data_IF_685679041481
#
_entry.id   IF_685679041481
#
_cell.length_a   1.000
_cell.length_b   1.000
_cell.length_c   1.000
_cell.angle_alpha   90.00
_cell.angle_beta   90.00
_cell.angle_gamma   90.00
#
_symmetry.space_group_name_H-M   'P 1'
#
loop_
_entity.id
_entity.type
_entity.pdbx_description
1 polymer ?
#
# COMPACT_ATOMS: atom_id res chain seq x y z
N UNK A 1 19.42 -22.85 69.90
CA UNK A 1 18.80 -23.62 69.20
C UNK A 1 17.29 -23.54 69.93
N UNK A 2 16.41 -22.41 68.47
CA UNK A 2 14.73 -22.79 68.81
C UNK A 2 14.29 -22.84 67.36
N UNK A 3 13.49 -24.06 67.09
CA UNK A 3 12.80 -24.34 66.07
C UNK A 3 11.64 -23.37 65.22
N UNK A 4 11.68 -22.50 64.98
CA UNK A 4 10.46 -21.89 64.33
C UNK A 4 9.57 -22.35 63.33
N UNK A 5 8.34 -23.13 63.84
CA UNK A 5 7.34 -24.26 62.79
C UNK A 5 7.13 -23.58 61.66
N UNK A 6 6.80 -24.14 60.36
CA UNK A 6 6.38 -23.47 59.21
C UNK A 6 5.20 -23.34 59.35
N UNK A 7 4.19 -22.11 58.93
CA UNK A 7 3.37 -21.36 58.56
C UNK A 7 2.70 -21.96 57.34
N UNK A 8 1.94 -22.68 57.24
CA UNK A 8 0.96 -23.37 56.59
C UNK A 8 -0.13 -22.23 55.72
N UNK A 9 0.49 -21.71 54.62
CA UNK A 9 -0.37 -20.93 53.97
C UNK A 9 -1.04 -21.63 52.83
N UNK A 10 -2.38 -22.13 53.50
CA UNK A 10 -3.16 -22.94 52.34
C UNK A 10 -3.78 -21.88 51.42
N UNK A 11 -3.05 -21.92 49.98
CA UNK A 11 -3.75 -20.88 48.63
C UNK A 11 -5.39 -20.60 49.18
N UNK A 12 -5.92 -19.26 49.74
CA UNK A 12 -6.66 -19.34 49.77
C UNK A 12 -7.52 -18.38 48.54
N UNK A 13 -8.40 -19.40 47.52
CA UNK A 13 -9.02 -18.74 46.22
C UNK A 13 -9.84 -17.13 46.48
N UNK A 14 -8.70 -16.44 46.02
CA UNK A 14 -9.52 -14.99 46.24
C UNK A 14 -10.80 -15.06 46.10
N UNK A 15 -11.70 -15.76 45.02
CA UNK A 15 -13.27 -15.99 45.08
C UNK A 15 -13.78 -16.56 46.36
N UNK A 16 -13.04 -17.17 47.44
CA UNK A 16 -13.34 -17.91 48.31
C UNK A 16 -13.79 -16.83 49.71
N UNK A 17 -13.70 -16.18 49.48
CA UNK A 17 -13.59 -14.85 50.61
C UNK A 17 -14.56 -13.92 50.47
N UNK A 18 -15.54 -13.92 49.07
CA UNK A 18 -16.63 -13.66 49.43
C UNK A 18 -18.23 -13.99 49.37
N UNK A 19 -19.50 -12.98 49.62
CA UNK A 19 -20.56 -14.01 49.75
C UNK A 19 -20.75 -14.58 48.52
N UNK A 20 -21.64 -16.10 49.01
CA UNK A 20 -22.25 -17.08 47.40
C UNK A 20 -22.54 -16.47 46.51
N UNK A 21 -23.40 -15.54 47.13
CA UNK A 21 -24.40 -15.21 46.05
C UNK A 21 -23.58 -13.73 45.01
N UNK A 22 -22.54 -13.33 45.88
CA UNK A 22 -21.26 -12.33 45.07
C UNK A 22 -20.66 -13.33 44.08
N UNK A 23 -20.21 -14.54 44.57
CA UNK A 23 -19.31 -15.40 43.72
C UNK A 23 -20.04 -15.80 42.72
N UNK A 24 -20.96 -16.18 42.87
CA UNK A 24 -22.23 -16.87 41.86
C UNK A 24 -22.05 -15.58 40.36
N UNK A 25 -22.66 -14.55 41.23
CA UNK A 25 -22.74 -13.50 39.91
C UNK A 25 -21.79 -13.05 39.12
N UNK A 26 -20.32 -13.14 39.83
CA UNK A 26 -19.24 -13.11 39.15
C UNK A 26 -18.65 -14.21 38.48
N UNK A 27 -18.98 -15.32 38.93
CA UNK A 27 -18.61 -16.48 37.92
C UNK A 27 -19.80 -16.26 36.62
N UNK A 28 -20.79 -16.23 36.67
CA UNK A 28 -21.40 -15.90 35.69
C UNK A 28 -21.19 -14.38 34.67
N UNK A 29 -20.79 -13.43 35.47
CA UNK A 29 -20.36 -12.24 34.55
C UNK A 29 -19.26 -12.59 33.68
N UNK A 30 -18.03 -13.70 34.83
CA UNK A 30 -16.79 -13.70 33.66
C UNK A 30 -17.35 -15.02 32.86
N UNK A 31 -18.11 -16.00 32.85
CA UNK A 31 -18.63 -16.65 31.69
C UNK A 31 -19.20 -16.05 30.79
N UNK A 32 -20.01 -15.20 30.88
CA UNK A 32 -21.10 -14.36 29.82
C UNK A 32 -19.96 -13.76 28.73
N UNK A 33 -18.84 -13.24 29.32
CA UNK A 33 -17.94 -12.47 28.87
C UNK A 33 -16.70 -12.65 28.08
N UNK A 34 -16.55 -14.18 28.27
CA UNK A 34 -15.36 -14.90 27.81
C UNK A 34 -14.13 -14.88 28.45
N UNK A 35 -13.96 -14.29 29.21
CA UNK A 35 -12.73 -14.09 29.58
C UNK A 35 -11.49 -15.26 29.68
N UNK A 36 -10.66 -14.73 28.95
CA UNK A 36 -9.37 -16.00 29.22
C UNK A 36 -8.98 -16.44 30.84
N UNK A 37 -8.37 -17.06 30.59
CA UNK A 37 -8.19 -17.86 31.80
C UNK A 37 -6.67 -16.90 32.50
N UNK A 38 -6.11 -16.18 31.56
CA UNK A 38 -4.95 -15.33 32.42
C UNK A 38 -5.89 -14.21 32.98
N UNK A 39 -7.27 -13.80 32.07
CA UNK A 39 -7.74 -12.59 32.80
C UNK A 39 -8.84 -13.18 34.34
N UNK A 40 -9.04 -14.16 34.23
CA UNK A 40 -9.56 -15.25 35.35
C UNK A 40 -8.63 -14.67 36.63
N UNK A 41 -7.45 -15.22 36.41
CA UNK A 41 -6.24 -14.56 37.16
C UNK A 41 -6.31 -13.71 37.58
N UNK A 42 -6.00 -12.81 36.92
CA UNK A 42 -5.60 -11.26 37.29
C UNK A 42 -7.21 -10.75 38.03
N UNK A 43 -8.22 -10.89 37.57
CA UNK A 43 -9.26 -11.15 38.74
C UNK A 43 -9.49 -11.48 40.00
N UNK A 44 -9.24 -12.58 40.20
CA UNK A 44 -9.02 -13.53 41.27
C UNK A 44 -7.98 -12.85 42.25
N UNK A 45 -6.63 -12.92 41.59
CA UNK A 45 -5.22 -11.79 42.11
C UNK A 45 -6.06 -10.24 42.76
N UNK A 46 -7.00 -9.43 42.02
CA UNK A 46 -6.82 -8.16 42.75
C UNK A 46 -8.17 -8.29 43.70
N UNK A 47 -8.67 -9.37 43.42
CA UNK A 47 -10.12 -9.67 44.82
C UNK A 47 -9.29 -10.10 45.59
N UNK A 48 -8.22 -10.87 45.68
CA UNK A 48 -7.40 -11.41 46.31
C UNK A 48 -6.70 -10.20 47.69
N UNK A 49 -6.19 -9.58 46.74
CA UNK A 49 -5.16 -8.05 47.49
C UNK A 49 -6.61 -7.29 47.96
N UNK A 50 -7.78 -7.01 47.75
CA UNK A 50 -8.76 -6.19 48.11
C UNK A 50 -9.13 -4.79 47.29
N UNK A 51 -7.78 -5.25 45.58
CA UNK A 51 -8.30 -3.44 45.00
C UNK A 51 -9.38 -3.77 43.93
N UNK A 52 -10.00 -2.89 43.94
CA UNK A 52 -11.21 -2.34 42.64
C UNK A 52 -10.80 -2.65 41.48
N UNK A 53 -9.10 -2.76 41.03
CA UNK A 53 -8.93 -2.96 39.79
C UNK A 53 -9.39 -4.45 39.20
N UNK A 54 -10.31 -5.30 40.06
CA UNK A 54 -11.23 -6.48 38.96
C UNK A 54 -11.89 -5.91 38.74
N UNK A 55 -12.39 -4.80 38.58
CA UNK A 55 -13.58 -4.23 37.62
C UNK A 55 -13.03 -3.87 36.29
N UNK A 56 -11.78 -3.69 36.34
CA UNK A 56 -10.99 -2.95 34.88
C UNK A 56 -10.57 -4.40 34.04
N UNK A 57 -10.65 -5.42 34.89
CA UNK A 57 -9.99 -7.20 34.24
C UNK A 57 -11.48 -7.75 33.61
N UNK A 58 -12.46 -7.53 34.07
CA UNK A 58 -13.65 -7.56 33.80
C UNK A 58 -14.36 -7.06 32.78
N UNK A 59 -13.71 -5.39 32.42
CA UNK A 59 -14.10 -4.75 31.39
C UNK A 59 -13.47 -4.88 30.46
N UNK A 60 -12.00 -5.28 30.50
CA UNK A 60 -11.30 -5.22 29.45
C UNK A 60 -11.54 -5.91 28.31
N UNK A 61 -11.58 -5.72 27.16
CA UNK A 61 -12.23 -6.14 25.73
C UNK A 61 -11.43 -6.94 24.92
N UNK A 62 -11.13 -7.86 25.72
CA UNK A 62 -10.12 -9.56 25.36
C UNK A 62 -11.77 -10.00 25.13
N UNK A 63 -12.51 -9.77 25.90
CA UNK A 63 -13.47 -10.92 25.43
C UNK A 63 -14.06 -11.54 23.98
N UNK A 64 -13.26 -10.93 23.03
CA UNK A 64 -13.23 -11.22 21.71
C UNK A 64 -12.83 -12.41 21.42
N UNK A 65 -11.60 -12.52 22.14
CA UNK A 65 -10.40 -13.74 22.02
C UNK A 65 -10.94 -14.91 22.13
N UNK A 66 -12.34 -15.97 21.34
CA UNK A 66 -12.07 -17.62 21.13
C UNK A 66 -10.85 -17.86 20.65
N UNK A 67 -10.21 -18.94 21.23
CA UNK A 67 -8.87 -19.60 20.70
C UNK A 67 -9.62 -20.70 19.37
N UNK A 68 -9.60 -20.67 18.10
CA UNK A 68 -11.03 -21.14 17.37
C UNK A 68 -10.36 -22.30 17.19
N UNK A 69 -11.45 -23.21 17.49
CA UNK A 69 -11.82 -24.69 17.61
C UNK A 69 -11.00 -25.42 16.33
N UNK A 70 -9.45 -25.78 16.35
CA UNK A 70 -9.06 -26.00 15.72
C UNK A 70 -9.72 -27.60 15.21
N UNK A 71 -9.88 -27.86 14.30
CA UNK A 71 -10.79 -29.02 14.12
C UNK A 71 -9.08 -30.13 13.54
N UNK A 72 -8.08 -29.57 13.87
CA UNK A 72 -6.75 -29.79 13.07
C UNK A 72 -5.47 -29.71 14.39
N UNK A 73 -6.10 -31.27 15.28
CA UNK A 73 -5.00 -31.35 16.18
C UNK A 73 -4.74 -33.15 15.95
N UNK A 74 -3.81 -33.27 14.71
CA UNK A 74 -2.86 -34.00 15.11
C UNK A 74 -1.68 -33.48 15.57
N UNK A 75 -1.65 -33.71 16.95
CA UNK A 75 -0.39 -33.20 17.48
C UNK A 75 0.59 -33.36 17.22
N UNK A 76 1.54 -32.16 16.47
CA UNK A 76 3.27 -32.55 15.95
C UNK A 76 3.86 -32.91 16.84
N UNK A 77 4.73 -34.23 16.81
CA UNK A 77 5.10 -34.55 17.38
C UNK A 77 6.81 -34.13 17.47
N UNK A 78 6.77 -32.83 18.69
CA UNK A 78 7.95 -32.44 18.81
C UNK A 78 9.25 -33.56 19.08
N UNK A 79 10.14 -33.37 18.55
CA UNK A 79 11.35 -34.33 19.63
C UNK A 79 11.21 -34.15 21.16
N UNK A 80 11.42 -34.87 21.46
CA UNK A 80 12.00 -35.04 23.07
C UNK A 80 13.37 -34.36 23.54
N UNK A 81 13.56 -33.48 23.71
CA UNK A 81 14.72 -33.05 23.97
C UNK A 81 15.19 -32.64 24.99
N UNK A 82 15.96 -33.86 25.61
CA UNK A 82 16.33 -33.48 27.24
C UNK A 82 15.52 -35.12 28.31
N UNK A 83 15.55 -35.71 28.02
CA UNK A 83 15.77 -36.99 29.07
C UNK A 83 16.37 -38.27 28.45
N UNK A 84 17.79 -38.34 28.79
CA UNK A 84 17.97 -39.92 29.20
C UNK A 84 18.43 -40.57 27.87
N UNK A 85 19.87 -41.37 27.81
CA UNK A 85 19.81 -42.12 27.06
C UNK A 85 21.24 -42.26 26.10
N UNK A 86 22.30 -42.54 26.63
CA UNK A 86 23.78 -42.93 26.04
C UNK A 86 23.56 -43.24 24.66
N UNK A 87 23.30 -42.33 23.28
CA UNK A 87 24.09 -42.72 22.19
C UNK A 87 25.64 -41.77 22.26
N UNK A 88 26.67 -42.48 21.59
CA UNK A 88 27.53 -41.53 21.29
C UNK A 88 27.52 -39.99 20.62
N UNK A 89 27.30 -38.89 21.30
CA UNK A 89 27.22 -37.48 20.50
C UNK A 89 28.95 -37.43 19.95
N UNK A 90 28.86 -37.03 18.43
CA UNK A 90 30.08 -37.03 18.19
C UNK A 90 31.10 -35.50 18.72
N UNK A 91 32.31 -35.83 19.05
CA UNK A 91 32.96 -35.05 19.76
C UNK A 91 32.58 -33.66 19.78
N UNK A 92 31.89 -32.42 20.24
CA UNK A 92 32.02 -31.18 19.87
C UNK A 92 33.35 -30.80 18.95
N UNK A 93 33.22 -30.09 18.17
CA UNK A 93 34.19 -29.33 17.28
C UNK A 93 34.99 -28.90 18.30
N UNK A 94 36.36 -29.08 19.03
CA UNK A 94 37.12 -28.59 19.95
C UNK A 94 36.94 -26.91 19.74
N UNK A 95 36.52 -26.60 21.13
CA UNK A 95 36.22 -25.18 21.72
C UNK A 95 37.52 -24.16 20.73
N UNK A 96 36.84 -23.34 20.09
CA UNK A 96 37.26 -22.03 19.46
C UNK A 96 38.60 -22.62 18.72
N UNK A 97 38.55 -23.42 17.83
CA UNK A 97 39.29 -23.62 16.66
C UNK A 97 38.35 -22.64 15.53
N UNK A 98 38.55 -21.42 15.06
CA UNK A 98 38.61 -20.98 14.03
C UNK A 98 37.38 -19.34 14.64
N UNK A 99 37.40 -19.07 16.09
CA UNK A 99 37.44 -17.95 16.09
C UNK A 99 38.33 -16.53 16.54
N UNK A 100 38.22 -15.89 15.13
CA UNK A 100 39.64 -14.86 15.45
C UNK A 100 39.19 -13.94 17.14
N UNK A 101 40.54 -14.09 17.54
CA UNK A 101 40.51 -13.25 18.78
C UNK A 101 40.65 -11.55 18.46
N UNK A 102 40.17 -10.61 19.62
CA UNK A 102 39.24 -9.42 19.57
C UNK A 102 40.40 -8.49 18.68
N UNK A 103 41.40 -8.33 19.18
CA UNK A 103 42.64 -7.75 18.20
C UNK A 103 42.66 -8.32 16.15
N UNK A 104 42.88 -9.85 16.21
CA UNK A 104 42.53 -9.82 14.96
C UNK A 104 41.02 -9.79 14.22
N UNK A 105 40.11 -9.68 15.04
CA UNK A 105 38.75 -9.00 14.59
C UNK A 105 38.73 -7.98 14.17
N UNK A 106 39.33 -6.97 15.05
CA UNK A 106 39.22 -5.53 14.92
C UNK A 106 40.37 -5.04 13.53
N UNK A 107 41.17 -5.85 13.23
CA UNK A 107 42.40 -6.26 12.62
C UNK A 107 41.89 -6.52 10.86
N UNK A 108 41.33 -7.48 11.01
CA UNK A 108 40.84 -8.21 9.90
C UNK A 108 39.03 -7.37 9.60
N UNK A 109 38.42 -7.13 10.35
CA UNK A 109 37.45 -6.70 9.60
C UNK A 109 36.42 -5.65 11.05
N UNK A 110 36.93 -3.99 10.72
CA UNK A 110 36.39 -3.44 12.04
C UNK A 110 35.09 -3.63 11.92
N UNK A 111 34.40 -3.69 13.32
CA UNK A 111 33.02 -3.83 13.42
C UNK A 111 32.29 -2.57 13.31
N UNK A 112 32.16 -1.95 11.53
CA UNK A 112 31.41 -0.99 11.40
C UNK A 112 29.93 -1.04 12.08
N UNK A 113 29.15 0.38 12.44
CA UNK A 113 28.15 0.67 13.36
C UNK A 113 26.87 0.67 11.61
N UNK A 114 26.23 -0.67 11.62
CA UNK A 114 25.07 -0.46 10.69
C UNK A 114 24.45 0.63 10.83
N UNK A 115 24.56 1.23 9.57
CA UNK A 115 23.81 2.77 9.46
C UNK A 115 22.19 1.90 8.85
N UNK A 116 21.93 3.02 9.33
CA UNK A 116 20.23 2.73 9.12
C UNK A 116 19.94 3.06 7.71
N UNK A 117 19.73 2.21 6.54
CA UNK A 117 19.48 2.87 5.19
C UNK A 117 18.34 3.23 4.85
N UNK A 118 17.17 3.79 5.92
CA UNK A 118 16.02 3.99 5.06
C UNK A 118 15.13 2.13 4.50
N UNK A 119 13.71 2.53 5.00
CA UNK A 119 12.94 1.68 4.26
C UNK A 119 12.48 2.25 3.08
N UNK A 120 12.19 1.61 2.17
CA UNK A 120 11.29 2.72 1.10
C UNK A 120 9.93 3.30 1.76
N UNK A 121 9.42 4.42 0.77
CA UNK A 121 8.55 5.05 1.18
C UNK A 121 7.37 4.71 1.55
N UNK A 122 6.92 4.65 2.52
CA UNK A 122 5.77 4.10 3.53
C UNK A 122 4.45 4.65 2.61
N UNK A 123 3.30 3.55 2.67
CA UNK A 123 2.18 3.46 1.35
C UNK A 123 1.40 4.40 1.69
N UNK A 124 0.98 5.17 0.60
CA UNK A 124 0.23 6.73 0.80
C UNK A 124 -1.23 6.41 1.93
N UNK A 125 -1.39 6.39 3.10
CA UNK A 125 -2.45 6.36 3.95
C UNK A 125 -4.00 6.46 3.09
N UNK A 126 -3.79 7.78 2.95
CA UNK A 126 -5.19 8.14 2.44
C UNK A 126 -5.62 7.47 1.12
N UNK A 127 -4.90 6.98 0.28
CA UNK A 127 -5.25 5.92 -1.42
C UNK A 127 -5.79 4.61 -0.56
N UNK A 128 -5.00 3.89 0.31
CA UNK A 128 -5.10 2.51 0.61
C UNK A 128 -6.92 2.77 1.86
N UNK A 129 -6.87 3.82 2.10
CA UNK A 129 -8.61 4.63 3.03
C UNK A 129 -9.30 4.35 1.95
N UNK A 130 -8.94 5.33 0.92
CA UNK A 130 -10.03 5.57 -0.11
C UNK A 130 -10.62 4.15 -0.34
N UNK A 131 -9.50 3.60 -0.90
CA UNK A 131 -9.37 1.63 -1.86
C UNK A 131 -10.58 1.07 -0.38
N UNK A 132 -9.93 0.95 0.60
CA UNK A 132 -10.93 0.07 1.87
C UNK A 132 -12.17 0.52 1.90
N UNK A 133 -12.60 2.28 1.39
CA UNK A 133 -13.56 2.80 1.76
C UNK A 133 -14.96 2.13 0.64
N UNK A 134 -14.14 2.32 -0.75
CA UNK A 134 -14.62 1.75 -2.29
C UNK A 134 -15.39 0.14 -1.64
N UNK A 135 -13.89 -0.61 -1.44
CA UNK A 135 -14.24 -2.44 -0.75
C UNK A 135 -15.56 -2.55 0.00
N UNK A 136 -15.50 -1.55 1.11
CA UNK A 136 -16.69 -1.43 2.06
C UNK A 136 -17.78 -1.03 2.20
N UNK A 137 -18.34 -0.18 1.04
CA UNK A 137 -19.75 -0.19 0.15
C UNK A 137 -20.14 -0.87 -0.81
N UNK A 138 -18.72 -1.23 -1.89
CA UNK A 138 -19.33 -1.98 -3.07
C UNK A 138 -19.07 -3.46 -3.07
N UNK A 139 -18.21 -3.76 -2.11
CA UNK A 139 -17.31 -5.14 -1.85
C UNK A 139 -16.40 -5.14 -3.10
N UNK A 140 -15.64 -6.03 -2.64
CA UNK A 140 -14.40 -6.29 -3.40
C UNK A 140 -14.44 -6.35 -4.90
N UNK A 141 -15.90 -7.21 -5.35
CA UNK A 141 -15.78 -6.92 -6.94
C UNK A 141 -16.61 -5.83 -7.83
N UNK A 142 -17.26 -4.92 -6.60
CA UNK A 142 -17.68 -3.47 -7.45
C UNK A 142 -16.87 -2.66 -7.26
N UNK A 143 -16.00 -3.03 -6.43
CA UNK A 143 -14.32 -1.79 -6.26
C UNK A 143 -13.81 -1.71 -7.80
N UNK A 144 -13.59 -3.00 -8.34
CA UNK A 144 -12.62 -3.64 -9.04
C UNK A 144 -13.68 -2.78 -10.40
N UNK A 145 -14.87 -3.73 -10.54
CA UNK A 145 -15.44 -2.67 -11.98
C UNK A 145 -15.71 -1.54 -11.86
N UNK A 146 -15.48 -0.39 -10.53
CA UNK A 146 -15.84 0.84 -10.67
C UNK A 146 -14.40 1.63 -10.88
N UNK A 147 -13.67 0.80 -10.92
CA UNK A 147 -12.12 1.54 -11.01
C UNK A 147 -11.66 1.30 -12.39
N UNK A 148 -12.03 -0.44 -12.62
CA UNK A 148 -11.84 -0.37 -14.19
C UNK A 148 -12.66 0.81 -15.03
N UNK A 149 -13.72 1.15 -14.58
CA UNK A 149 -14.89 2.19 -15.31
C UNK A 149 -14.54 3.31 -15.52
N UNK A 150 -13.71 3.72 -14.00
CA UNK A 150 -13.21 4.99 -14.31
C UNK A 150 -11.77 4.75 -14.98
N UNK A 151 -10.47 3.72 -14.71
CA UNK A 151 -9.55 4.14 -15.83
C UNK A 151 -10.11 3.79 -17.40
N UNK A 152 -11.29 3.54 -17.49
CA UNK A 152 -11.40 3.25 -19.43
C UNK A 152 -12.08 4.61 -19.41
N UNK A 153 -12.84 5.25 -18.58
CA UNK A 153 -13.23 6.88 -19.12
C UNK A 153 -11.99 7.72 -18.92
N UNK A 154 -11.27 7.63 -18.21
CA UNK A 154 -10.50 8.61 -18.23
C UNK A 154 -9.49 8.49 -19.58
N UNK A 155 -9.45 7.32 -19.64
CA UNK A 155 -8.19 7.09 -20.85
C UNK A 155 -8.92 7.07 -22.46
N UNK A 156 -10.41 7.38 -22.50
CA UNK A 156 -11.28 7.74 -23.30
C UNK A 156 -10.90 9.11 -23.22
N UNK A 157 -11.22 9.71 -22.53
CA UNK A 157 -11.23 11.34 -22.35
C UNK A 157 -9.49 11.94 -22.38
N UNK A 158 -8.61 11.22 -22.61
CA UNK A 158 -7.15 11.56 -22.67
C UNK A 158 -7.11 11.37 -24.53
N UNK A 159 -7.98 10.31 -24.92
CA UNK A 159 -7.31 9.88 -26.67
C UNK A 159 -8.47 11.66 -26.98
N UNK A 160 -9.75 11.52 -26.57
CA UNK A 160 -10.32 12.75 -27.25
C UNK A 160 -9.82 14.46 -26.65
N UNK A 161 -8.89 14.07 -25.91
CA UNK A 161 -7.98 15.58 -25.37
C UNK A 161 -7.03 15.50 -26.88
N UNK A 162 -6.29 14.13 -26.87
CA UNK A 162 -5.43 14.00 -27.59
C UNK A 162 -6.20 14.66 -29.46
N UNK A 163 -7.20 13.93 -29.97
CA UNK A 163 -7.68 13.73 -30.92
C UNK A 163 -7.97 15.85 -31.05
N UNK A 164 -8.63 16.16 -30.03
CA UNK A 164 -8.89 17.49 -30.09
C UNK A 164 -7.54 18.57 -30.57
N UNK A 165 -6.10 17.90 -29.63
CA UNK A 165 -4.78 18.71 -30.27
C UNK A 165 -4.40 18.74 -31.67
N UNK A 166 -4.99 17.52 -31.85
CA UNK A 166 -4.51 16.84 -33.63
C UNK A 166 -5.09 17.87 -34.14
N UNK A 167 -6.50 18.29 -34.16
CA UNK A 167 -6.86 19.52 -35.22
C UNK A 167 -6.89 20.77 -34.83
N UNK A 168 -6.84 21.05 -33.87
CA UNK A 168 -6.20 22.27 -33.52
C UNK A 168 -4.89 22.60 -34.49
N UNK A 169 -3.85 21.75 -34.09
CA UNK A 169 -2.79 21.78 -35.16
C UNK A 169 -2.66 21.54 -36.36
N UNK A 170 -3.77 20.63 -37.22
CA UNK A 170 -4.59 20.98 -38.52
C UNK A 170 -4.71 22.50 -38.92
N UNK A 171 -5.80 22.86 -38.19
CA UNK A 171 -6.36 24.10 -38.48
C UNK A 171 -5.17 25.00 -38.49
N UNK A 172 -4.41 25.51 -37.66
CA UNK A 172 -3.49 26.33 -37.37
C UNK A 172 -2.59 26.13 -38.67
N UNK A 173 -2.20 24.96 -38.68
CA UNK A 173 -1.69 24.72 -40.38
C UNK A 173 -2.21 25.05 -41.75
N UNK A 174 -3.66 24.84 -41.67
CA UNK A 174 -4.27 25.33 -42.57
C UNK A 174 -4.68 26.92 -42.89
N UNK A 175 -4.76 27.43 -41.84
CA UNK A 175 -4.41 29.19 -41.60
C UNK A 175 -3.26 29.47 -42.46
N UNK A 176 -2.08 28.92 -41.91
CA UNK A 176 -0.80 29.08 -42.13
C UNK A 176 -0.65 29.23 -43.64
N UNK A 177 -0.89 28.09 -44.43
CA UNK A 177 -0.93 27.94 -45.71
C UNK A 177 -1.90 29.41 -46.45
N UNK A 178 -2.96 29.44 -46.05
CA UNK A 178 -3.88 30.29 -46.21
C UNK A 178 -3.13 31.21 -46.37
N UNK A 179 -2.38 32.05 -45.40
CA UNK A 179 -2.00 33.44 -45.21
C UNK A 179 -0.81 33.22 -46.12
N UNK A 180 0.08 32.57 -46.20
CA UNK A 180 1.00 32.20 -47.61
C UNK A 180 0.63 32.86 -48.49
N UNK A 181 -0.51 32.02 -48.85
CA UNK A 181 -1.10 32.18 -50.42
C UNK A 181 -1.61 33.43 -50.25
N UNK A 182 -2.26 34.06 -49.54
CA UNK A 182 -2.33 35.38 -49.75
C UNK A 182 -1.44 36.71 -49.73
N UNK A 183 -0.20 36.19 -49.09
CA UNK A 183 0.91 37.39 -49.28
C UNK A 183 1.46 36.31 -50.55
N UNK A 184 1.68 36.22 -51.35
CA UNK A 184 1.97 35.52 -52.71
C UNK A 184 1.55 36.36 -53.86
N UNK A 185 -0.05 36.15 -53.69
CA UNK A 185 -0.52 36.92 -54.49
C UNK A 185 -0.89 38.07 -54.00
N UNK A 186 -0.86 39.02 -53.27
CA UNK A 186 -0.20 40.32 -52.72
C UNK A 186 1.02 40.75 -52.80
N UNK A 187 1.78 39.85 -53.37
CA UNK A 187 3.69 40.35 -53.71
C UNK A 187 3.16 40.17 -54.98
N UNK A 188 2.55 39.43 -55.91
CA UNK A 188 2.70 39.46 -57.26
C UNK A 188 1.88 40.62 -57.73
N UNK A 189 0.65 40.94 -57.21
CA UNK A 189 -0.03 42.64 -57.25
C UNK A 189 0.93 43.63 -57.17
N UNK A 190 1.75 43.58 -56.34
CA UNK A 190 2.74 44.73 -55.63
C UNK A 190 3.61 44.92 -57.17
N UNK A 191 4.25 43.54 -57.12
CA UNK A 191 5.10 43.49 -58.71
C UNK A 191 4.60 43.78 -59.71
N UNK A 192 3.07 43.31 -60.12
CA UNK A 192 2.58 44.08 -61.41
C UNK A 192 2.12 46.21 -61.17
N UNK A 193 2.29 45.96 -60.02
CA UNK A 193 1.88 47.69 -59.93
C UNK A 193 2.88 48.19 -60.58
N UNK A 194 4.06 47.86 -60.20
CA UNK A 194 5.66 48.21 -60.50
C UNK A 194 5.77 47.59 -62.06
N UNK A 195 5.04 47.07 -62.62
CA UNK A 195 5.75 47.03 -64.26
C UNK A 195 6.55 45.67 -63.89
N UNK A 196 6.38 44.76 -62.95
CA UNK A 196 7.85 43.63 -62.92
C UNK A 196 7.44 42.41 -63.03
N UNK A 197 5.56 42.55 -63.02
CA UNK A 197 4.79 40.92 -62.49
C UNK A 197 5.01 39.76 -63.32
N UNK A 198 5.72 40.63 -64.88
CA UNK A 198 5.67 39.03 -65.87
C UNK A 198 7.36 38.70 -65.06
N UNK A 199 8.09 39.16 -64.85
CA UNK A 199 8.99 38.49 -64.13
C UNK A 199 8.77 37.40 -63.30
N UNK A 200 7.84 37.57 -61.89
CA UNK A 200 8.03 36.71 -60.68
C UNK A 200 6.15 36.07 -60.95
N UNK A 201 5.66 36.19 -62.50
CA UNK A 201 3.98 35.30 -62.29
C UNK A 201 4.14 33.90 -62.54
N UNK A 202 5.05 33.18 -62.98
CA UNK A 202 5.30 32.24 -63.36
C UNK A 202 6.08 31.38 -62.02
N UNK A 203 6.81 32.14 -61.22
CA UNK A 203 7.29 31.26 -59.99
C UNK A 203 6.05 30.91 -59.26
N UNK A 204 5.33 32.58 -58.78
CA UNK A 204 4.66 32.99 -57.67
C UNK A 204 3.44 31.80 -58.03
N UNK A 205 3.19 31.80 -59.53
CA UNK A 205 1.98 30.77 -59.85
C UNK A 205 2.74 28.99 -59.02
N UNK A 206 3.55 28.89 -59.47
CA UNK A 206 4.31 27.54 -59.11
C UNK A 206 4.11 27.68 -57.26
N UNK A 207 4.79 28.36 -56.70
CA UNK A 207 4.29 28.53 -55.08
C UNK A 207 3.34 28.67 -54.85
N UNK A 208 2.04 29.27 -55.11
CA UNK A 208 0.19 29.08 -55.02
C UNK A 208 -0.18 27.78 -55.36
N UNK A 209 0.29 26.93 -56.48
CA UNK A 209 0.25 25.38 -56.84
C UNK A 209 0.59 24.86 -55.76
N UNK A 210 2.13 25.09 -55.48
CA UNK A 210 2.22 24.32 -54.56
C UNK A 210 1.64 23.89 -52.72
N UNK A 211 1.19 25.54 -52.32
CA UNK A 211 0.88 25.73 -51.51
C UNK A 211 -1.23 25.12 -51.54
N UNK A 212 -1.87 25.19 -52.57
CA UNK A 212 -2.81 24.34 -52.67
C UNK A 212 -2.89 23.28 -52.77
N UNK A 213 -1.67 22.60 -53.34
CA UNK A 213 -1.55 20.92 -53.12
C UNK A 213 -1.69 20.72 -51.73
N UNK A 214 -0.70 21.53 -50.90
CA UNK A 214 -0.41 20.92 -48.98
C UNK A 214 -1.74 21.58 -48.75
N UNK A 215 -2.96 22.08 -48.75
CA UNK A 215 -4.20 22.14 -48.19
C UNK A 215 -4.65 21.20 -48.77
N UNK A 216 -5.25 20.11 -50.25
CA UNK A 216 -5.50 19.40 -50.36
C UNK A 216 -5.44 18.40 -50.17
N UNK A 217 -3.87 17.70 -49.27
CA UNK A 217 -3.58 17.03 -48.67
C UNK A 217 -4.20 16.77 -47.03
N UNK A 218 -4.23 18.31 -46.65
CA UNK A 218 -5.14 18.29 -45.24
C UNK A 218 -6.26 18.20 -45.30
N UNK A 219 -6.91 18.02 -46.86
CA UNK A 219 -8.41 17.29 -47.04
C UNK A 219 -9.57 18.99 -47.23
N UNK A 220 -8.96 20.12 -47.34
CA UNK A 220 -10.09 21.02 -48.05
C UNK A 220 -9.40 21.25 -49.14
N UNK A 221 -10.89 21.32 -49.74
CA UNK A 221 -11.04 20.87 -51.01
C UNK A 221 -11.00 22.62 -51.75
N UNK A 222 -9.49 22.77 -53.07
CA UNK A 222 -9.00 23.43 -53.68
C UNK A 222 -9.60 24.01 -54.72
N UNK A 223 -10.47 23.17 -55.50
CA UNK A 223 -11.28 23.00 -56.79
C UNK A 223 -12.67 23.55 -56.72
N UNK A 224 -13.40 24.26 -57.23
CA UNK A 224 -14.65 24.69 -57.21
C UNK A 224 -15.10 23.16 -57.77
N UNK A 225 -16.37 22.46 -57.16
CA UNK A 225 -16.87 21.45 -57.16
C UNK A 225 -18.00 21.82 -58.48
N UNK A 226 -17.80 21.10 -59.56
CA UNK A 226 -18.01 21.42 -60.80
C UNK A 226 -19.68 21.18 -60.67
#
# INVERSE_FOLDING_TARGET
>A
MSFGAPHNNKKKDGLSSLSKETQELLQGVMKDRGLSQRALQDVASSLQRGDAAWVNHLSSGTASFQPPKSKTANPVKVPKVGTGGSAIAPPLPGRFSGKKMQHEILRDTPPERDMFRGGPPAPNREVEKDRLSKVMELGAKGARELDEKMAAMKREARERAEKAKRVDVREEMIDQIVDEVRERLTFLESMRALGQGQEYEAHIRGEVAMRLKELEKLGVPTKPKA
#
